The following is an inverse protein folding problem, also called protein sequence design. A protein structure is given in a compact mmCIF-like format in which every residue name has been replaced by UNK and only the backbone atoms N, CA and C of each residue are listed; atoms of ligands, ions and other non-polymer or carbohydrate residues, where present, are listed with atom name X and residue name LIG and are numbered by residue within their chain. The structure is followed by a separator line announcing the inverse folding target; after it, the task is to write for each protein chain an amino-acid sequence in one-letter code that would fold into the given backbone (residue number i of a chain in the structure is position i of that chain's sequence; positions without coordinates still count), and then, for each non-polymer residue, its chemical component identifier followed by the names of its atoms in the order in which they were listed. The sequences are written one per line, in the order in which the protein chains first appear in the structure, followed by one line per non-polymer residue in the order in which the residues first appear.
data_IF_333253266775
#
_entry.id   IF_333253266775
#
_cell.length_a   1.000
_cell.length_b   1.000
_cell.length_c   1.000
_cell.angle_alpha   90.00
_cell.angle_beta   90.00
_cell.angle_gamma   90.00
#
_symmetry.space_group_name_H-M   'P 1'
#
loop_
_entity.id
_entity.type
_entity.pdbx_description
1 polymer ?
#
# COMPACT_ATOMS: atom_id res chain seq x y z
N UNK A 1 -29.40 43.87 24.31
CA UNK A 1 -28.55 44.29 24.02
C UNK A 1 -27.35 42.31 23.36
N UNK A 2 -27.41 42.78 22.20
CA UNK A 2 -26.49 41.32 21.53
C UNK A 2 -26.86 39.88 21.75
N UNK A 3 -27.44 38.93 21.63
CA UNK A 3 -27.24 37.76 21.85
C UNK A 3 -26.61 37.54 20.95
N UNK A 4 -25.64 35.93 21.00
CA UNK A 4 -24.96 34.85 20.57
C UNK A 4 -23.43 34.93 20.71
N UNK A 5 -23.26 33.50 20.29
CA UNK A 5 -22.13 32.98 20.11
C UNK A 5 -20.38 33.09 20.74
N UNK A 6 -20.89 32.17 21.98
CA UNK A 6 -19.96 31.56 22.41
C UNK A 6 -19.62 29.98 22.43
N UNK A 7 -20.37 29.79 21.14
CA UNK A 7 -20.80 28.30 21.08
C UNK A 7 -20.03 27.84 19.30
N UNK A 8 -19.36 28.91 18.67
CA UNK A 8 -18.89 28.67 17.99
C UNK A 8 -16.73 28.52 17.17
N UNK A 9 -16.34 28.17 18.89
CA UNK A 9 -14.90 28.37 18.99
C UNK A 9 -14.82 26.34 19.75
N UNK A 10 -15.88 25.98 20.21
CA UNK A 10 -15.92 24.30 20.39
C UNK A 10 -15.95 23.53 19.23
N UNK A 11 -16.67 23.95 18.60
CA UNK A 11 -17.51 23.45 17.05
C UNK A 11 -15.77 23.25 16.12
N UNK A 12 -14.98 24.05 16.11
CA UNK A 12 -13.65 24.26 15.64
C UNK A 12 -12.78 23.15 15.66
N UNK A 13 -12.77 22.67 16.78
CA UNK A 13 -11.99 21.47 17.16
C UNK A 13 -12.64 19.97 17.12
N UNK A 14 -14.15 19.85 16.71
CA UNK A 14 -14.87 18.89 17.02
C UNK A 14 -15.24 18.66 15.22
N UNK A 15 -14.76 19.11 14.73
CA UNK A 15 -15.43 18.81 13.21
C UNK A 15 -14.01 18.39 12.25
N UNK A 16 -13.55 18.50 12.56
CA UNK A 16 -11.58 18.09 11.99
C UNK A 16 -11.53 16.35 12.06
N UNK A 17 -12.15 15.60 12.60
CA UNK A 17 -12.02 14.17 12.81
C UNK A 17 -12.72 13.52 11.75
N UNK A 18 -12.44 14.31 10.15
CA UNK A 18 -12.57 13.62 8.91
C UNK A 18 -11.65 13.50 8.08
N UNK A 19 -10.40 13.30 8.25
CA UNK A 19 -9.81 12.68 7.72
C UNK A 19 -9.06 11.59 8.10
N UNK A 20 -8.88 10.56 8.04
CA UNK A 20 -8.45 8.86 8.48
C UNK A 20 -6.85 9.98 8.21
N UNK A 21 -5.81 9.31 9.50
CA UNK A 21 -4.53 9.55 9.40
C UNK A 21 -3.47 9.28 7.87
N UNK A 22 -3.83 9.38 6.94
CA UNK A 22 -3.52 9.31 5.57
C UNK A 22 -1.93 9.02 5.94
N UNK A 23 -1.56 10.16 6.91
CA UNK A 23 0.39 9.68 7.14
C UNK A 23 0.29 8.34 7.51
N UNK A 24 0.38 7.92 8.86
CA UNK A 24 0.00 6.66 9.29
C UNK A 24 0.06 5.32 7.43
N UNK A 25 -0.52 5.67 6.64
CA UNK A 25 -0.85 4.69 5.89
C UNK A 25 0.24 4.30 5.22
N UNK A 26 0.92 5.40 4.59
CA UNK A 26 2.12 5.81 4.21
C UNK A 26 3.45 4.69 4.81
N UNK A 27 3.21 4.73 6.16
CA UNK A 27 4.32 4.21 7.15
C UNK A 27 4.49 2.88 7.10
N UNK A 28 6.27 2.13 7.09
CA UNK A 28 5.87 0.75 7.21
C UNK A 28 5.34 0.28 8.70
N UNK A 29 4.57 -1.09 8.83
CA UNK A 29 4.16 -1.38 9.59
C UNK A 29 5.58 -1.81 10.58
N UNK A 30 5.12 -2.01 11.97
CA UNK A 30 6.07 -2.64 12.95
C UNK A 30 6.02 -4.06 12.73
N UNK A 31 7.27 -5.13 13.36
CA UNK A 31 7.10 -6.43 13.25
C UNK A 31 6.08 -7.07 14.02
N UNK A 32 5.61 -6.09 15.21
CA UNK A 32 4.05 -6.76 15.94
C UNK A 32 2.53 -6.50 15.34
N UNK A 33 3.09 -5.66 14.19
CA UNK A 33 1.63 -5.52 13.49
C UNK A 33 1.75 -6.05 12.46
N UNK A 34 2.69 -6.66 11.60
CA UNK A 34 2.93 -7.29 10.20
C UNK A 34 1.80 -8.51 10.58
N UNK A 35 1.20 -8.51 9.49
CA UNK A 35 0.26 -9.62 9.59
C UNK A 35 1.26 -10.99 9.32
N UNK A 36 0.53 -12.09 9.98
CA UNK A 36 1.37 -13.40 10.24
C UNK A 36 1.93 -14.22 9.00
N UNK A 37 1.55 -13.70 7.67
CA UNK A 37 1.83 -14.52 6.32
C UNK A 37 1.05 -15.73 6.45
N UNK A 38 1.54 -16.55 5.44
CA UNK A 38 1.10 -17.98 5.02
C UNK A 38 2.54 -18.85 4.47
N UNK A 39 1.60 -20.15 5.11
CA UNK A 39 2.83 -21.02 4.99
C UNK A 39 2.77 -21.39 3.71
N UNK A 40 1.83 -21.34 2.60
CA UNK A 40 1.64 -21.74 1.52
C UNK A 40 1.82 -20.72 0.61
N UNK A 41 2.76 -21.32 -0.55
CA UNK A 41 2.66 -20.59 -1.41
C UNK A 41 1.95 -20.11 -2.80
N UNK A 42 2.06 -19.21 -3.69
CA UNK A 42 1.00 -18.82 -4.28
C UNK A 42 0.91 -19.60 -5.25
N UNK A 43 0.64 -20.43 -5.99
CA UNK A 43 0.88 -20.74 -7.51
C UNK A 43 0.47 -19.99 -8.44
N UNK A 44 1.36 -20.10 -9.22
CA UNK A 44 1.99 -19.25 -10.71
C UNK A 44 1.98 -20.15 -11.90
N UNK A 45 1.62 -19.95 -12.89
CA UNK A 45 2.15 -20.53 -14.02
C UNK A 45 3.05 -20.46 -14.19
N UNK A 46 3.81 -21.67 -14.48
CA UNK A 46 5.02 -22.22 -15.03
C UNK A 46 5.45 -21.29 -16.40
N UNK A 47 4.46 -20.80 -16.89
CA UNK A 47 4.83 -20.24 -18.57
C UNK A 47 4.80 -18.86 -18.48
N UNK A 48 5.22 -18.17 -18.94
CA UNK A 48 4.67 -16.75 -19.42
C UNK A 48 3.79 -16.69 -20.13
N UNK A 49 2.77 -15.05 -20.00
CA UNK A 49 1.57 -15.75 -21.05
C UNK A 49 2.33 -15.15 -22.12
N UNK A 50 2.52 -14.50 -22.28
CA UNK A 50 3.60 -13.66 -23.58
C UNK A 50 3.97 -14.11 -24.53
N UNK A 51 5.52 -14.33 -24.02
CA UNK A 51 6.91 -14.94 -24.70
C UNK A 51 7.21 -16.58 -24.42
N UNK A 52 6.25 -17.28 -23.82
CA UNK A 52 5.77 -18.72 -23.40
C UNK A 52 7.28 -18.90 -22.69
N UNK A 53 8.26 -18.52 -22.04
CA UNK A 53 9.51 -18.67 -21.31
C UNK A 53 8.85 -19.24 -19.76
N UNK A 54 9.62 -19.64 -18.85
CA UNK A 54 9.75 -20.32 -17.81
C UNK A 54 9.49 -18.74 -16.83
N UNK A 55 9.11 -18.84 -15.71
CA UNK A 55 8.31 -17.43 -15.00
C UNK A 55 9.21 -18.47 -13.60
N UNK A 56 9.43 -19.54 -13.72
CA UNK A 56 10.14 -20.34 -12.41
C UNK A 56 10.85 -21.13 -12.55
N UNK A 57 12.22 -20.93 -11.50
CA UNK A 57 13.04 -21.45 -11.57
C UNK A 57 13.01 -23.25 -11.94
N UNK A 58 14.16 -23.28 -12.68
CA UNK A 58 15.54 -22.93 -13.23
C UNK A 58 15.24 -22.34 -14.38
N UNK A 59 16.21 -21.00 -14.77
CA UNK A 59 15.95 -20.31 -15.20
C UNK A 59 17.01 -20.68 -16.39
N UNK A 60 17.45 -20.40 -17.59
CA UNK A 60 17.89 -20.84 -18.92
C UNK A 60 19.57 -20.33 -18.50
N UNK A 61 20.80 -21.12 -18.62
CA UNK A 61 22.16 -20.32 -18.54
C UNK A 61 22.34 -19.15 -19.26
N UNK A 62 23.29 -18.27 -18.47
CA UNK A 62 23.40 -17.23 -18.95
C UNK A 62 22.27 -16.14 -18.58
N UNK A 63 21.23 -16.44 -18.03
CA UNK A 63 20.17 -15.32 -17.42
C UNK A 63 20.95 -14.60 -15.87
N UNK A 64 20.42 -13.33 -16.11
CA UNK A 64 20.64 -12.77 -14.59
C UNK A 64 19.08 -11.72 -14.14
N UNK A 65 18.76 -11.70 -12.84
CA UNK A 65 17.67 -11.52 -12.16
C UNK A 65 18.26 -9.77 -11.68
N UNK A 66 17.10 -9.18 -11.78
CA UNK A 66 17.18 -7.52 -11.82
C UNK A 66 15.09 -7.29 -10.81
N UNK A 67 15.60 -6.62 -9.88
CA UNK A 67 13.84 -5.89 -9.21
C UNK A 67 14.12 -4.65 -9.24
N UNK A 68 13.09 -4.08 -9.76
CA UNK A 68 12.51 -2.82 -9.36
C UNK A 68 11.17 -2.94 -8.77
N UNK A 69 11.34 -1.83 -7.89
CA UNK A 69 9.91 -1.19 -7.05
C UNK A 69 9.78 0.08 -8.29
N UNK A 70 8.79 0.00 -8.78
CA UNK A 70 7.96 1.38 -9.38
C UNK A 70 6.67 1.40 -9.38
N UNK A 71 5.64 2.26 -8.82
CA UNK A 71 4.24 2.13 -8.11
C UNK A 71 4.13 3.52 -9.54
N UNK A 72 3.28 3.20 -10.41
CA UNK A 72 2.68 4.41 -11.22
C UNK A 72 2.11 5.33 -10.76
N UNK A 73 2.33 6.35 -9.81
CA UNK A 73 0.99 7.56 -9.90
C UNK A 73 0.56 8.22 -10.99
N UNK A 74 -0.59 8.07 -11.38
CA UNK A 74 -1.45 8.61 -12.55
C UNK A 74 -2.35 9.67 -12.03
N UNK A 75 -1.90 10.57 -11.52
CA UNK A 75 -3.31 11.90 -11.52
C UNK A 75 -2.25 12.63 -12.20
N UNK A 76 -3.16 12.58 -13.84
CA UNK A 76 -3.06 14.18 -14.60
C UNK A 76 -4.98 14.41 -13.75
#
# INVERSE_FOLDING_TARGET
MVASSRAHLIWRHFLSSRMGDMASKAQMPTPETALPGRTVSIKVSAKHDVNGNRTIPPFPEGTQMVMFGKCQNTHQ
#
